data_IF_836194375686
#
_entry.id   IF_836194375686
#
_cell.length_a   1.000
_cell.length_b   1.000
_cell.length_c   1.000
_cell.angle_alpha   90.00
_cell.angle_beta   90.00
_cell.angle_gamma   90.00
#
_symmetry.space_group_name_H-M   'P 1'
#
loop_
_entity.id
_entity.type
_entity.pdbx_description
1 polymer ?
#
# COMPACT_ATOMS: atom_id res chain seq x y z
N UNK A 1 -29.80 7.53 -10.99
CA UNK A 1 -28.26 6.12 -11.03
C UNK A 1 -27.13 6.76 -10.94
N UNK A 2 -26.87 6.34 -9.52
CA UNK A 2 -25.88 6.88 -8.31
C UNK A 2 -24.86 5.83 -8.55
N UNK A 3 -23.42 5.27 -8.96
CA UNK A 3 -22.54 4.96 -9.41
C UNK A 3 -22.01 5.17 -8.05
N UNK A 4 -22.39 4.08 -6.55
CA UNK A 4 -21.54 4.24 -5.65
C UNK A 4 -19.83 3.20 -5.95
N UNK A 5 -19.17 4.44 -6.43
CA UNK A 5 -17.72 3.90 -6.19
C UNK A 5 -17.10 3.76 -5.78
N UNK A 6 -16.97 2.60 -5.31
CA UNK A 6 -16.23 2.26 -4.20
C UNK A 6 -14.71 3.19 -3.34
N UNK A 7 -15.26 3.51 -2.55
CA UNK A 7 -14.41 4.78 -1.82
C UNK A 7 -13.18 3.96 -0.93
N UNK A 8 -12.89 2.24 -1.59
CA UNK A 8 -11.68 2.00 -0.74
C UNK A 8 -10.52 1.26 -1.77
N UNK A 9 -11.45 1.23 -3.09
CA UNK A 9 -10.32 0.85 -4.01
C UNK A 9 -8.68 1.40 -4.17
N UNK A 10 -7.91 0.93 -4.97
CA UNK A 10 -6.23 1.41 -5.23
C UNK A 10 -6.87 2.36 -6.37
N UNK A 11 -5.81 3.64 -6.36
CA UNK A 11 -5.61 4.28 -7.67
C UNK A 11 -5.83 2.97 -8.63
N UNK A 12 -6.28 3.50 -9.47
CA UNK A 12 -6.57 2.77 -11.43
C UNK A 12 -5.46 3.11 -11.91
N UNK A 13 -4.76 2.45 -12.43
CA UNK A 13 -3.26 2.87 -13.08
C UNK A 13 -3.74 3.54 -14.52
N UNK A 14 -3.61 4.28 -15.07
CA UNK A 14 -3.93 5.14 -16.18
C UNK A 14 -2.89 5.76 -17.36
N UNK A 15 -2.58 5.70 -18.74
CA UNK A 15 -1.92 6.80 -19.39
C UNK A 15 -2.59 7.47 -19.59
N UNK A 16 -2.34 8.70 -18.88
CA UNK A 16 -2.73 10.14 -19.26
C UNK A 16 -1.93 11.16 -19.29
N UNK A 17 -2.90 12.16 -20.33
CA UNK A 17 -1.71 13.39 -20.45
C UNK A 17 -0.86 14.11 -19.20
N UNK A 18 0.37 14.07 -18.99
CA UNK A 18 0.91 15.20 -18.46
C UNK A 18 0.47 16.84 -18.39
N UNK A 19 0.11 16.96 -16.73
CA UNK A 19 -0.21 18.38 -16.75
C UNK A 19 0.94 19.11 -17.30
N UNK A 20 0.92 20.23 -18.12
CA UNK A 20 2.45 21.16 -18.35
C UNK A 20 2.40 22.13 -17.70
N UNK A 21 1.59 22.50 -16.61
CA UNK A 21 2.23 23.76 -15.84
C UNK A 21 2.45 22.83 -14.60
N UNK A 22 1.91 21.80 -13.89
CA UNK A 22 2.04 21.30 -12.60
C UNK A 22 3.98 20.32 -13.13
N UNK A 23 4.48 20.26 -14.30
CA UNK A 23 5.12 19.49 -14.16
C UNK A 23 6.38 20.54 -14.64
N UNK A 24 6.37 22.09 -14.64
CA UNK A 24 7.40 23.05 -14.69
C UNK A 24 8.15 23.08 -13.62
N UNK A 25 9.30 23.87 -13.80
CA UNK A 25 10.34 23.93 -12.24
C UNK A 25 10.08 24.85 -11.93
N UNK A 26 9.85 24.73 -10.51
CA UNK A 26 8.95 25.51 -9.12
C UNK A 26 10.33 25.65 -8.15
N UNK A 27 10.01 26.84 -7.02
CA UNK A 27 11.01 26.97 -6.21
C UNK A 27 9.70 27.09 -5.28
N UNK A 28 10.41 26.38 -3.98
CA UNK A 28 9.93 26.48 -2.46
C UNK A 28 10.84 26.84 -1.30
N UNK A 29 10.66 27.83 -0.27
CA UNK A 29 11.77 28.50 0.17
C UNK A 29 13.20 28.60 -0.06
N UNK A 30 13.18 28.75 -1.63
CA UNK A 30 14.31 29.03 -2.27
C UNK A 30 15.35 28.19 -2.63
N UNK A 31 14.96 26.92 -2.43
CA UNK A 31 14.97 25.33 -2.80
C UNK A 31 14.25 25.25 -4.44
N UNK A 32 14.75 24.88 -5.19
CA UNK A 32 14.39 24.55 -6.82
C UNK A 32 14.33 23.23 -7.07
N UNK A 33 12.94 22.95 -7.23
CA UNK A 33 12.33 21.27 -7.68
C UNK A 33 12.08 21.76 -9.53
N UNK A 34 12.53 20.30 -9.89
CA UNK A 34 12.44 20.02 -11.08
C UNK A 34 12.13 18.90 -11.59
N UNK A 35 10.67 18.84 -11.76
CA UNK A 35 9.83 17.79 -12.32
C UNK A 35 10.52 16.65 -12.85
N UNK A 36 10.38 15.63 -12.99
CA UNK A 36 10.68 15.00 -14.27
C UNK A 36 9.57 14.90 -15.08
N UNK A 37 10.11 15.34 -16.75
CA UNK A 37 9.57 15.32 -17.71
C UNK A 37 8.99 14.19 -18.28
N UNK A 38 8.88 12.99 -18.06
CA UNK A 38 8.13 11.96 -18.53
C UNK A 38 7.72 10.56 -17.29
N UNK A 39 7.32 9.84 -17.48
CA UNK A 39 6.98 8.98 -16.86
C UNK A 39 7.72 7.83 -17.10
N UNK A 40 8.82 7.70 -16.25
CA UNK A 40 10.07 6.06 -16.58
C UNK A 40 10.14 5.93 -15.24
N UNK A 41 10.65 4.46 -15.24
CA UNK A 41 11.32 3.73 -13.85
C UNK A 41 11.93 4.78 -12.80
N UNK A 42 10.90 5.07 -11.94
CA UNK A 42 11.55 5.83 -10.81
C UNK A 42 11.55 4.56 -9.54
N UNK A 43 12.08 4.88 -8.42
CA UNK A 43 12.78 4.29 -6.98
C UNK A 43 13.05 5.22 -5.83
N UNK A 44 12.40 5.54 -4.54
CA UNK A 44 13.25 5.95 -4.15
C UNK A 44 12.31 5.82 -2.48
N UNK A 45 13.37 5.50 -1.65
CA UNK A 45 13.34 5.30 0.01
C UNK A 45 13.39 6.44 1.02
N UNK A 46 12.09 6.39 1.60
CA UNK A 46 12.84 7.71 2.40
C UNK A 46 11.09 8.06 3.20
N UNK A 47 11.03 8.87 4.48
CA UNK A 47 9.45 9.04 5.27
C UNK A 47 8.88 9.78 4.55
N UNK A 48 7.36 8.85 4.18
CA UNK A 48 6.28 9.26 4.28
C UNK A 48 5.44 10.43 5.41
N UNK A 49 4.36 11.37 5.15
CA UNK A 49 3.78 11.40 6.02
C UNK A 49 2.51 11.67 5.48
N UNK A 50 1.10 11.70 6.22
CA UNK A 50 0.27 12.28 5.47
C UNK A 50 -0.77 13.30 5.83
N UNK A 51 -1.42 13.95 4.82
CA UNK A 51 -1.40 15.56 4.70
C UNK A 51 -3.18 15.21 6.04
N UNK A 52 -3.43 16.32 6.67
CA UNK A 52 -4.33 16.51 7.31
C UNK A 52 -5.99 16.91 6.71
N UNK A 53 -6.63 16.84 7.30
CA UNK A 53 -8.15 17.06 6.89
C UNK A 53 -8.48 18.58 6.55
N UNK A 54 -7.55 19.54 7.49
CA UNK A 54 -7.38 21.19 6.78
C UNK A 54 -7.16 21.43 5.59
N UNK A 55 -6.47 20.33 4.20
CA UNK A 55 -6.55 20.50 2.82
C UNK A 55 -7.82 19.95 2.28
N UNK A 56 -8.55 19.05 3.01
CA UNK A 56 -9.69 18.68 2.03
C UNK A 56 -10.95 19.98 1.19
N UNK A 57 -10.65 19.35 0.09
CA UNK A 57 -11.57 20.30 -1.04
C UNK A 57 -10.74 21.42 -1.47
N UNK A 58 -9.18 21.90 -1.01
CA UNK A 58 -8.53 22.45 -1.72
C UNK A 58 -7.87 22.03 -3.05
N UNK A 59 -7.28 23.24 -3.98
CA UNK A 59 -6.83 22.61 -5.30
C UNK A 59 -5.51 22.17 -5.05
N UNK A 60 -4.98 21.02 -5.58
CA UNK A 60 -3.59 20.28 -5.67
C UNK A 60 -2.80 21.71 -7.16
N UNK A 61 -1.57 20.90 -6.83
CA UNK A 61 -1.00 21.11 -8.13
C UNK A 61 -1.60 20.63 -9.01
N UNK A 62 -2.20 20.11 -9.49
CA UNK A 62 -3.02 19.36 -10.75
C UNK A 62 -3.99 20.23 -11.23
N UNK A 63 -4.60 21.00 -9.68
CA UNK A 63 -5.92 21.86 -10.15
C UNK A 63 -6.96 20.63 -9.66
N UNK A 64 -6.89 19.49 -9.75
CA UNK A 64 -8.18 18.71 -8.92
C UNK A 64 -7.88 19.00 -7.82
N UNK A 65 -8.99 19.11 -6.71
CA UNK A 65 -9.56 19.59 -5.49
C UNK A 65 -9.27 17.87 -4.54
N UNK A 66 -8.11 18.44 -3.26
CA UNK A 66 -7.79 17.17 -2.57
C UNK A 66 -8.94 16.47 -1.77
N UNK A 67 -9.13 15.02 -2.12
CA UNK A 67 -9.92 14.43 -1.45
C UNK A 67 -9.27 13.42 -0.85
N UNK A 68 -9.68 13.54 0.63
CA UNK A 68 -8.79 13.11 1.77
C UNK A 68 -9.13 11.56 2.12
N UNK A 69 -10.38 11.11 1.25
CA UNK A 69 -10.69 9.45 1.33
C UNK A 69 -10.40 8.78 -0.33
N UNK A 70 -9.78 9.57 -1.41
CA UNK A 70 -9.04 9.03 -2.64
C UNK A 70 -7.32 8.62 -2.80
N UNK A 71 -7.17 7.73 -3.64
CA UNK A 71 -5.97 7.33 -3.31
C UNK A 71 -5.40 8.06 -3.94
N UNK A 72 -4.63 9.50 -3.40
CA UNK A 72 -3.46 10.35 -3.95
C UNK A 72 -2.29 10.57 -3.06
N UNK A 73 -1.65 11.26 -3.91
CA UNK A 73 -0.30 11.80 -3.30
C UNK A 73 0.46 13.03 -3.78
N UNK A 74 1.55 13.61 -3.26
CA UNK A 74 2.06 13.92 -3.20
C UNK A 74 3.91 14.11 -3.48
N UNK A 75 4.55 14.17 -4.51
CA UNK A 75 6.03 14.03 -4.74
C UNK A 75 6.24 15.64 -5.20
N UNK A 76 7.58 15.57 -4.80
CA UNK A 76 8.46 16.97 -5.02
C UNK A 76 8.56 16.77 -7.15
N UNK A 77 8.92 15.60 -7.45
CA UNK A 77 9.67 15.16 -8.63
C UNK A 77 8.31 14.44 -9.51
N UNK A 78 7.79 13.64 -9.31
CA UNK A 78 7.42 12.58 -9.96
C UNK A 78 6.32 13.18 -11.05
N UNK A 79 5.93 13.06 -12.54
CA UNK A 79 5.14 13.47 -13.31
C UNK A 79 3.96 13.66 -12.56
N UNK A 80 3.11 15.04 -12.83
CA UNK A 80 1.40 15.26 -12.58
C UNK A 80 0.74 15.05 -13.97
N UNK A 81 -0.43 13.85 -14.10
CA UNK A 81 -0.68 12.77 -13.10
C UNK A 81 0.01 11.78 -13.42
N UNK A 82 0.50 10.99 -12.64
CA UNK A 82 1.30 9.32 -12.29
C UNK A 82 0.77 8.68 -11.55
N UNK A 83 1.52 7.40 -11.32
CA UNK A 83 1.10 6.79 -10.30
C UNK A 83 2.43 5.86 -9.74
N UNK A 84 2.31 5.68 -8.39
CA UNK A 84 3.29 4.89 -7.62
C UNK A 84 2.63 3.91 -6.87
N UNK A 85 3.27 3.16 -6.49
CA UNK A 85 3.06 1.86 -5.90
C UNK A 85 4.19 2.50 -4.34
N UNK A 86 3.70 2.53 -3.39
CA UNK A 86 4.23 2.98 -1.79
C UNK A 86 3.92 2.02 -1.13
N UNK A 87 5.12 1.18 -0.42
CA UNK A 87 5.29 0.61 0.15
C UNK A 87 5.78 0.75 1.95
N UNK A 88 4.99 0.66 2.82
CA UNK A 88 5.54 0.77 4.25
C UNK A 88 6.50 -0.41 4.43
N UNK A 89 7.99 0.04 5.09
CA UNK A 89 8.84 -0.90 5.01
C UNK A 89 8.43 -1.71 6.58
N UNK A 90 7.99 -1.42 7.02
CA UNK A 90 8.04 -1.53 8.64
C UNK A 90 7.24 -3.01 8.44
N UNK A 91 5.68 -3.05 7.99
CA UNK A 91 4.99 -3.85 7.72
C UNK A 91 4.62 -4.86 6.31
N UNK A 92 5.01 -4.27 5.35
CA UNK A 92 5.41 -4.70 3.97
C UNK A 92 3.81 -4.33 3.53
N UNK A 93 2.91 -3.70 3.91
CA UNK A 93 1.84 -3.15 3.43
C UNK A 93 2.08 -2.03 1.95
N UNK A 94 1.61 -2.25 0.84
CA UNK A 94 1.69 -1.31 -0.33
C UNK A 94 0.11 -0.78 -0.65
N UNK A 95 0.19 0.43 -1.58
CA UNK A 95 -0.79 0.86 -2.17
C UNK A 95 -0.49 1.34 -3.51
N UNK A 96 -1.39 1.38 -4.19
CA UNK A 96 -1.28 2.50 -5.54
C UNK A 96 -2.08 3.74 -5.06
N UNK A 97 -1.30 4.74 -5.72
CA UNK A 97 -1.65 6.16 -4.99
C UNK A 97 -1.57 7.22 -6.80
N UNK A 98 -2.40 7.51 -7.24
CA UNK A 98 -2.32 9.20 -8.03
C UNK A 98 -1.56 9.99 -7.50
N UNK A 99 -0.44 10.29 -8.64
CA UNK A 99 0.73 11.35 -8.26
C UNK A 99 -0.52 12.78 -8.69
N UNK A 100 -0.86 13.62 -7.31
CA UNK A 100 -1.43 14.62 -8.02
C UNK A 100 -1.24 16.01 -7.65
N UNK A 101 -0.22 16.10 -6.81
CA UNK A 101 0.49 17.12 -6.18
C UNK A 101 2.06 17.11 -5.71
N UNK A 102 2.39 18.55 -5.50
CA UNK A 102 3.26 18.61 -5.03
C UNK A 102 4.07 18.47 -3.41
N UNK A 103 5.34 18.79 -3.33
CA UNK A 103 5.72 18.10 -2.22
C UNK A 103 5.85 16.65 -1.28
N UNK A 104 6.05 16.54 -0.04
CA UNK A 104 6.52 17.35 0.69
C UNK A 104 7.44 18.54 1.19
N UNK A 105 7.62 19.27 1.56
CA UNK A 105 8.37 20.67 1.65
C UNK A 105 9.74 20.44 2.80
N UNK A 106 8.91 19.56 3.84
CA UNK A 106 9.97 19.50 5.24
C UNK A 106 11.22 18.20 4.57
N UNK A 107 12.55 18.84 5.05
CA UNK A 107 13.08 18.10 4.55
C UNK A 107 13.57 16.79 4.41
N UNK A 108 13.00 15.49 5.28
CA UNK A 108 13.24 14.59 5.41
C UNK A 108 12.38 13.54 4.75
N UNK A 109 11.35 14.18 4.79
CA UNK A 109 9.86 13.86 3.71
C UNK A 109 9.81 13.36 2.53
N UNK A 110 9.43 12.31 1.56
CA UNK A 110 9.74 12.21 0.15
C UNK A 110 8.30 11.80 -0.39
N UNK A 111 7.29 11.69 0.26
CA UNK A 111 5.85 11.82 0.33
C UNK A 111 4.94 11.86 1.24
N UNK A 112 3.69 12.94 0.65
CA UNK A 112 2.74 12.44 1.56
C UNK A 112 2.03 12.20 0.45
N UNK A 113 0.81 11.38 1.62
CA UNK A 113 -0.41 10.53 1.19
C UNK A 113 -1.53 11.07 1.53
N UNK A 114 -2.60 10.71 1.20
CA UNK A 114 -4.18 10.77 1.08
C UNK A 114 -4.05 9.87 3.17
N UNK A 115 -5.25 10.28 3.38
CA UNK A 115 -5.72 9.38 4.56
C UNK A 115 -5.75 8.09 4.24
N UNK A 116 -7.15 8.31 3.31
CA UNK A 116 -7.21 6.85 3.07
C UNK A 116 -5.53 5.62 2.62
N UNK A 117 -5.05 6.23 2.05
CA UNK A 117 -3.88 5.51 1.44
C UNK A 117 -2.84 5.84 2.73
N UNK A 118 -2.69 6.47 4.29
CA UNK A 118 -2.44 6.67 5.36
C UNK A 118 -2.89 5.16 5.98
N UNK A 119 -3.97 5.30 5.94
CA UNK A 119 -5.19 4.16 6.87
C UNK A 119 -4.55 2.86 6.05
N UNK A 120 -4.67 2.27 5.10
CA UNK A 120 -4.13 0.99 4.22
C UNK A 120 -2.50 0.77 4.56
N UNK A 121 -1.78 1.78 4.82
CA UNK A 121 -0.56 1.41 4.65
C UNK A 121 0.24 1.02 6.29
N UNK A 122 -1.18 1.61 7.11
CA UNK A 122 -0.85 1.21 8.59
C UNK A 122 -0.31 2.38 9.62
N UNK A 123 -0.31 3.44 8.59
CA UNK A 123 0.67 4.35 9.80
C UNK A 123 -0.21 5.65 10.28
N UNK A 124 -1.55 5.73 10.15
CA UNK A 124 -2.63 6.84 10.43
C UNK A 124 -2.06 7.47 11.89
N UNK A 125 -2.15 6.48 12.52
CA UNK A 125 -2.03 7.17 14.08
C UNK A 125 -0.41 7.36 13.94
N UNK A 126 0.54 6.38 13.54
CA UNK A 126 1.93 7.21 13.58
C UNK A 126 2.50 8.28 13.21
N UNK A 127 1.26 8.84 12.63
CA UNK A 127 1.48 10.42 11.60
C UNK A 127 2.60 9.85 10.46
N UNK A 128 3.50 8.88 10.73
CA UNK A 128 4.77 9.11 9.63
C UNK A 128 4.94 7.43 9.44
N UNK A 129 6.10 7.11 8.73
CA UNK A 129 6.38 5.61 8.18
C UNK A 129 7.65 5.47 6.96
N UNK A 130 8.58 5.01 7.25
CA UNK A 130 9.55 4.67 6.33
C UNK A 130 9.04 4.04 4.97
N UNK A 131 8.96 4.39 4.15
CA UNK A 131 8.44 3.97 3.15
C UNK A 131 9.75 3.77 1.11
N UNK A 132 9.00 2.76 0.74
CA UNK A 132 9.67 3.01 -0.78
C UNK A 132 8.52 3.13 -2.01
N UNK A 133 9.64 3.86 -2.60
CA UNK A 133 8.07 5.12 -3.73
C UNK A 133 8.85 4.40 -4.87
N UNK A 134 8.06 3.89 -5.45
CA UNK A 134 8.29 3.09 -7.15
C UNK A 134 7.17 3.28 -8.39
N UNK A 135 7.54 4.06 -9.24
CA UNK A 135 7.01 4.50 -10.01
C UNK A 135 6.20 3.75 -10.99
N UNK A 136 4.97 3.56 -11.51
CA UNK A 136 4.02 1.97 -12.21
C UNK A 136 3.86 2.98 -13.53
N UNK A 137 4.38 2.45 -14.38
CA UNK A 137 4.28 2.62 -15.86
C UNK A 137 2.92 2.06 -16.09
N UNK A 138 2.18 2.97 -17.04
CA UNK A 138 0.91 2.65 -17.72
C UNK A 138 1.25 1.44 -18.83
N UNK A 139 0.37 0.22 -19.30
CA UNK A 139 0.69 -0.46 -19.89
C UNK A 139 2.05 -2.05 -19.68
N UNK A 140 2.53 -1.13 -18.82
CA UNK A 140 3.91 -1.91 -18.06
C UNK A 140 3.20 -3.48 -17.40
N UNK A 141 3.46 -4.92 -17.86
CA UNK A 141 3.14 -6.01 -17.43
C UNK A 141 3.23 -5.83 -15.37
N UNK A 142 3.98 -5.13 -15.12
CA UNK A 142 3.63 -4.65 -13.60
C UNK A 142 2.69 -4.09 -12.87
N UNK A 143 1.92 -3.08 -13.99
CA UNK A 143 0.47 -2.60 -13.48
C UNK A 143 -0.79 -3.24 -13.92
N UNK A 144 -0.50 -4.37 -14.65
CA UNK A 144 -1.67 -5.28 -14.69
C UNK A 144 -1.78 -6.14 -13.72
N UNK A 145 -0.21 -6.49 -12.92
CA UNK A 145 0.06 -7.57 -11.91
C UNK A 145 -0.39 -6.62 -11.01
N UNK A 146 -0.11 -5.70 -10.51
CA UNK A 146 -0.96 -4.80 -9.75
C UNK A 146 -2.18 -4.66 -9.47
N UNK A 147 -3.26 -4.42 -10.62
CA UNK A 147 -4.58 -4.72 -10.86
C UNK A 147 -5.41 -6.12 -10.64
N UNK A 148 -4.54 -6.83 -10.94
CA UNK A 148 -4.61 -8.56 -10.41
C UNK A 148 -4.59 -8.91 -8.86
N UNK A 149 -3.25 -8.17 -8.71
CA UNK A 149 -2.62 -8.65 -6.95
C UNK A 149 -3.62 -8.02 -5.90
N UNK A 150 -4.25 -6.89 -6.42
CA UNK A 150 -5.34 -7.30 -5.09
C UNK A 150 -6.53 -8.25 -4.86
N UNK A 151 -6.23 -9.22 -5.91
CA UNK A 151 -6.98 -10.63 -5.16
C UNK A 151 -6.04 -11.53 -4.64
N UNK A 152 -5.04 -11.21 -4.52
CA UNK A 152 -3.69 -11.87 -3.44
C UNK A 152 -4.66 -13.36 -2.75
N UNK A 153 -4.37 -13.82 -2.50
CA UNK A 153 -4.25 -14.93 -1.96
C UNK A 153 -3.46 -14.72 -0.63
N UNK A 154 -3.52 -13.86 0.17
CA UNK A 154 -2.53 -13.65 1.29
C UNK A 154 -2.62 -15.12 2.70
N UNK A 155 -1.61 -15.38 2.37
CA UNK A 155 -0.97 -16.01 3.88
C UNK A 155 -0.67 -15.24 4.88
N UNK A 156 -0.61 -15.58 6.04
CA UNK A 156 -0.27 -15.24 7.33
C UNK A 156 0.95 -16.21 7.85
N UNK A 157 1.55 -15.97 8.30
CA UNK A 157 2.33 -16.84 9.33
C UNK A 157 2.04 -17.42 10.48
N UNK A 158 1.76 -18.56 11.57
CA UNK A 158 1.11 -18.33 12.65
C UNK A 158 2.31 -18.90 13.12
N UNK A 159 3.22 -20.21 13.19
CA UNK A 159 4.63 -20.61 13.80
C UNK A 159 5.46 -21.08 12.92
N UNK A 160 6.28 -21.45 13.08
CA UNK A 160 7.47 -21.98 12.47
C UNK A 160 7.72 -23.62 13.36
N UNK A 161 8.46 -24.37 13.03
CA UNK A 161 8.71 -26.02 13.64
C UNK A 161 9.99 -26.09 12.60
N UNK A 162 10.92 -27.10 13.71
CA UNK A 162 12.06 -27.77 13.03
C UNK A 162 12.08 -28.80 12.51
N UNK A 163 10.40 -29.24 13.27
CA UNK A 163 10.49 -30.85 12.71
C UNK A 163 9.09 -31.29 12.70
N UNK A 164 8.71 -31.98 11.06
CA UNK A 164 7.24 -32.05 10.42
C UNK A 164 6.25 -32.28 11.06
N UNK A 165 6.96 -33.02 12.06
CA UNK A 165 5.44 -33.94 12.96
C UNK A 165 4.83 -32.81 13.91
N UNK A 166 5.54 -31.51 14.83
CA UNK A 166 5.49 -30.72 15.14
C UNK A 166 3.91 -29.93 14.24
N UNK A 167 4.59 -29.38 13.29
CA UNK A 167 3.85 -28.80 12.29
C UNK A 167 2.95 -29.19 12.02
N UNK A 168 2.77 -30.60 11.95
CA UNK A 168 1.34 -31.48 11.36
C UNK A 168 0.34 -31.43 12.37
N UNK A 169 0.55 -31.42 13.59
CA UNK A 169 -0.53 -31.54 14.68
C UNK A 169 -0.42 -30.15 15.05
N UNK A 170 0.57 -29.28 15.11
CA UNK A 170 0.24 -27.73 14.57
C UNK A 170 -1.22 -27.64 13.95
N UNK A 171 -0.91 -27.60 12.36
CA UNK A 171 -1.98 -27.75 11.50
C UNK A 171 -3.32 -28.18 11.86
N UNK A 172 -3.76 -29.89 12.26
CA UNK A 172 -4.46 -30.32 12.76
C UNK A 172 -5.29 -29.22 13.94
N UNK A 173 -4.66 -29.19 14.86
CA UNK A 173 -5.25 -28.32 15.93
C UNK A 173 -5.75 -26.95 15.46
N UNK A 174 -4.78 -26.06 14.33
CA UNK A 174 -5.47 -24.87 14.12
C UNK A 174 -6.71 -25.02 13.12
N UNK A 175 -6.09 -26.15 12.19
CA UNK A 175 -8.00 -26.46 11.10
C UNK A 175 -8.78 -26.42 11.79
N UNK A 176 -9.03 -27.66 12.89
CA UNK A 176 -9.92 -27.63 13.73
C UNK A 176 -10.56 -26.30 14.61
N UNK A 177 -9.61 -25.23 15.25
CA UNK A 177 -9.98 -23.90 15.64
C UNK A 177 -10.87 -23.16 14.56
N UNK A 178 -10.11 -23.07 13.54
CA UNK A 178 -10.71 -22.67 11.96
C UNK A 178 -11.96 -23.12 11.86
N UNK A 179 -12.35 -24.25 11.72
CA UNK A 179 -13.62 -24.94 11.97
C UNK A 179 -14.83 -24.03 12.35
N UNK A 180 -14.27 -24.48 14.24
CA UNK A 180 -15.30 -23.85 14.88
C UNK A 180 -15.56 -22.21 15.07
N UNK A 181 -14.33 -21.80 14.73
CA UNK A 181 -14.95 -20.39 14.38
C UNK A 181 -15.74 -19.99 12.98
N UNK A 182 -15.79 -20.67 12.32
CA UNK A 182 -16.47 -20.49 11.20
C UNK A 182 -16.09 -19.30 10.49
N UNK A 183 -14.89 -20.08 10.23
CA UNK A 183 -13.44 -19.48 9.15
C UNK A 183 -13.31 -20.08 8.04
N UNK A 184 -13.59 -19.52 6.95
CA UNK A 184 -14.04 -20.51 5.23
C UNK A 184 -11.85 -20.42 5.18
N UNK A 185 -11.09 -19.54 6.00
CA UNK A 185 -9.91 -19.80 5.50
C UNK A 185 -8.99 -21.10 5.61
N UNK A 186 -7.68 -21.60 4.92
CA UNK A 186 -7.05 -22.76 5.54
C UNK A 186 -6.07 -22.74 6.18
N UNK A 187 -5.66 -23.49 6.61
CA UNK A 187 -4.42 -23.82 7.24
C UNK A 187 -3.11 -24.86 6.69
N UNK A 188 -2.08 -24.29 6.16
CA UNK A 188 -1.35 -25.05 4.87
C UNK A 188 0.58 -25.22 5.77
N UNK A 189 0.88 -26.37 5.69
CA UNK A 189 2.34 -26.74 5.60
C UNK A 189 3.28 -25.94 4.84
N UNK A 190 4.56 -25.42 4.96
CA UNK A 190 5.10 -25.35 3.98
C UNK A 190 6.17 -25.28 4.42
N UNK A 191 7.49 -26.30 3.40
CA UNK A 191 8.99 -26.48 4.31
C UNK A 191 10.15 -25.33 3.08
N UNK A 192 10.31 -24.41 4.19
CA UNK A 192 10.84 -22.85 4.21
C UNK A 192 12.48 -22.96 5.03
N UNK A 193 13.59 -22.74 3.88
CA UNK A 193 14.88 -22.57 4.53
C UNK A 193 15.45 -24.05 5.80
N UNK A 194 14.74 -25.05 5.61
CA UNK A 194 14.92 -26.03 6.53
C UNK A 194 14.00 -26.40 7.26
N UNK A 195 13.22 -25.27 7.92
CA UNK A 195 12.10 -24.95 9.31
C UNK A 195 10.54 -25.48 8.45
N UNK A 196 9.66 -25.91 9.06
CA UNK A 196 8.14 -26.07 8.31
C UNK A 196 7.24 -24.99 9.29
N UNK A 197 7.01 -24.15 7.95
CA UNK A 197 6.05 -23.01 8.40
C UNK A 197 4.71 -23.15 8.33
N UNK A 198 4.15 -23.01 9.14
CA UNK A 198 2.54 -22.98 9.25
C UNK A 198 2.15 -21.40 8.82
N UNK A 199 1.00 -21.39 8.24
CA UNK A 199 0.71 -20.54 7.27
C UNK A 199 -1.03 -20.15 7.39
N UNK A 200 -1.68 -19.49 7.71
CA UNK A 200 -3.15 -19.76 7.11
C UNK A 200 -3.38 -18.37 6.33
N UNK A 201 -4.62 -19.25 5.06
CA UNK A 201 -5.18 -18.12 4.10
C UNK A 201 -5.40 -19.25 3.37
N UNK A 202 -6.36 -18.56 2.14
CA UNK A 202 -5.83 -17.31 1.61
C UNK A 202 -6.79 -16.07 2.08
N UNK A 203 -6.36 -14.93 2.52
CA UNK A 203 -7.19 -14.00 2.89
C UNK A 203 -7.41 -12.97 1.26
N UNK A 204 -8.02 -12.13 1.34
CA UNK A 204 -8.15 -11.15 0.19
C UNK A 204 -7.71 -9.97 0.60
N UNK A 205 -7.65 -9.65 2.21
CA UNK A 205 -6.78 -8.20 2.81
C UNK A 205 -6.15 -8.66 4.12
N UNK A 206 -4.93 -7.86 4.11
CA UNK A 206 -4.05 -8.07 5.34
C UNK A 206 -4.48 -7.96 6.37
N UNK A 207 -5.43 -7.13 6.45
CA UNK A 207 -5.89 -6.59 8.00
C UNK A 207 -6.79 -8.04 8.60
N UNK A 208 -7.70 -8.83 8.05
CA UNK A 208 -8.41 -9.92 8.55
C UNK A 208 -7.32 -10.94 8.24
N UNK A 209 -6.04 -11.13 7.86
CA UNK A 209 -5.04 -11.76 7.87
C UNK A 209 -4.16 -11.67 9.14
N UNK A 210 -3.92 -10.37 9.25
CA UNK A 210 -3.47 -10.23 10.70
C UNK A 210 -4.54 -10.08 11.94
N UNK A 211 -5.70 -10.05 11.95
CA UNK A 211 -7.04 -10.03 12.82
C UNK A 211 -7.26 -11.57 13.10
N UNK A 212 -6.74 -12.35 11.70
CA UNK A 212 -6.88 -13.93 11.78
C UNK A 212 -5.93 -14.25 12.57
N UNK A 213 -4.66 -13.78 12.51
CA UNK A 213 -3.42 -14.30 13.53
C UNK A 213 -3.60 -14.33 14.79
N UNK A 214 -3.71 -12.71 15.64
CA UNK A 214 -3.82 -12.21 16.60
C UNK A 214 -5.09 -13.41 17.45
N UNK A 215 -6.29 -13.57 16.64
CA UNK A 215 -7.35 -14.86 17.22
C UNK A 215 -6.60 -15.62 17.58
N UNK A 216 -6.20 -16.40 16.33
CA UNK A 216 -4.95 -18.00 16.72
C UNK A 216 -4.03 -17.99 17.72
N UNK A 217 -3.34 -16.67 17.99
CA UNK A 217 -2.39 -16.85 18.49
C UNK A 217 -2.55 -16.75 19.92
N UNK A 218 -3.84 -16.07 20.42
CA UNK A 218 -4.62 -15.71 21.84
C UNK A 218 -5.15 -17.27 22.17
N UNK A 219 -5.31 -17.90 21.21
CA UNK A 219 -6.72 -19.26 21.42
C UNK A 219 -5.66 -20.58 21.33
N UNK A 220 -4.41 -20.87 21.35
CA UNK A 220 -3.40 -22.13 21.32
C UNK A 220 -2.39 -21.97 22.23
#
# INVERSE_FOLDING_TARGET
MVFSGNANADAVVKAEKLNRAANMSYKVAGKRYTPLKKVSSFSQTGKASWYGGQFHGRKTSSGERYNMNAMTAAHKTLPIPSYARITNLSNGKSVVVRINDRGPFHASRVVDVSKAAAQKLGFIHKGTAKVRVEQILPGGQKAENFAQADARNIYVNLKSFDTKAEARDYVKRAGSRLKSAAMEQKVVMEKQAGEYVVKMGPFNRQEHADDAKSQMLTAI
#
